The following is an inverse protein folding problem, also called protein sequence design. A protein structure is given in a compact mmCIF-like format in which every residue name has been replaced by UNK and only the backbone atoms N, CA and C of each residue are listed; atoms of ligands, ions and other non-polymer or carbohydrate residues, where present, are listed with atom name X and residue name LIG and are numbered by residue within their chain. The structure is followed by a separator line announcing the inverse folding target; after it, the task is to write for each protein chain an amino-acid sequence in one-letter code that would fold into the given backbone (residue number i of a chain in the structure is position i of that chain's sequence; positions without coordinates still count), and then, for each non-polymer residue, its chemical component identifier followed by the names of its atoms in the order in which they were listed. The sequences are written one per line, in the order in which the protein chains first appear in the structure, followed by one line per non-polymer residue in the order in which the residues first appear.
data_IF_727908246619
#
_entry.id   IF_727908246619
#
_cell.length_a   1.000
_cell.length_b   1.000
_cell.length_c   1.000
_cell.angle_alpha   90.00
_cell.angle_beta   90.00
_cell.angle_gamma   90.00
#
_symmetry.space_group_name_H-M   'P 1'
#
loop_
_entity.id
_entity.type
_entity.pdbx_description
1 polymer ?
#
# COMPACT_ATOMS: atom_id res chain seq x y z
N UNK A 1 12.79 2.90 -6.22
CA UNK A 1 14.39 2.68 -7.11
C UNK A 1 14.32 3.87 -7.79
N UNK A 2 13.77 4.94 -7.95
CA UNK A 2 13.72 6.11 -8.33
C UNK A 2 13.96 7.25 -7.11
N UNK A 3 15.45 8.04 -6.57
CA UNK A 3 15.38 8.43 -5.43
C UNK A 3 14.82 9.81 -5.29
N UNK A 4 14.39 10.23 -6.53
CA UNK A 4 13.89 12.01 -6.33
C UNK A 4 12.54 11.61 -6.08
N UNK A 5 11.95 10.32 -6.49
CA UNK A 5 10.63 10.48 -6.11
C UNK A 5 10.04 9.67 -4.51
N UNK A 6 11.49 8.90 -3.80
CA UNK A 6 11.33 8.70 -2.97
C UNK A 6 11.39 10.05 -1.83
N UNK A 7 12.51 10.68 -2.23
CA UNK A 7 12.91 12.33 -1.00
C UNK A 7 11.52 13.27 -1.62
N UNK A 8 11.06 13.23 -2.48
CA UNK A 8 9.59 13.92 -2.76
C UNK A 8 8.51 13.35 -2.15
N UNK A 9 8.57 12.25 -2.11
CA UNK A 9 7.20 11.13 -1.01
C UNK A 9 7.83 11.89 0.12
N UNK A 10 8.79 10.62 0.65
CA UNK A 10 9.04 11.70 2.39
C UNK A 10 9.19 12.75 2.53
N UNK A 11 9.40 13.88 1.92
CA UNK A 11 9.45 15.22 2.16
C UNK A 11 7.50 15.43 2.39
N UNK A 12 6.20 15.06 1.54
CA UNK A 12 5.40 15.29 1.12
C UNK A 12 4.93 14.46 2.31
N UNK A 13 4.94 13.31 2.47
CA UNK A 13 4.40 12.44 3.34
C UNK A 13 4.80 13.08 5.36
N UNK A 14 6.14 13.60 5.34
CA UNK A 14 6.00 14.26 6.49
C UNK A 14 5.54 15.47 6.98
N UNK A 15 4.95 15.97 5.77
CA UNK A 15 4.14 17.40 6.12
C UNK A 15 2.80 17.14 6.24
N UNK A 16 2.57 15.47 5.89
CA UNK A 16 1.16 15.10 6.29
C UNK A 16 1.25 14.60 7.64
N UNK A 17 2.26 14.61 8.49
CA UNK A 17 2.33 13.71 9.95
C UNK A 17 2.43 11.98 9.58
N UNK A 18 2.72 11.92 8.39
CA UNK A 18 3.23 10.61 8.44
C UNK A 18 4.63 10.18 8.49
N UNK A 19 4.85 8.81 9.29
CA UNK A 19 6.19 8.56 9.66
C UNK A 19 6.35 7.67 7.96
N UNK A 20 7.12 7.96 7.35
CA UNK A 20 7.47 6.95 6.16
C UNK A 20 8.75 5.93 6.34
N UNK A 21 8.90 5.19 6.11
CA UNK A 21 9.65 3.78 6.21
C UNK A 21 9.69 3.04 4.62
N UNK A 22 11.57 3.42 4.22
CA UNK A 22 11.68 3.07 2.89
C UNK A 22 12.29 1.68 2.89
N UNK A 23 11.63 0.53 2.65
CA UNK A 23 12.53 -0.60 1.72
C UNK A 23 12.75 -1.25 0.54
N UNK A 24 13.94 -1.51 0.24
CA UNK A 24 14.25 -1.84 -1.38
C UNK A 24 14.19 -3.32 -1.69
N UNK A 25 14.15 -4.12 -0.39
CA UNK A 25 13.87 -5.62 -0.59
C UNK A 25 12.70 -6.19 -0.21
N UNK A 26 12.04 -7.50 -0.29
CA UNK A 26 11.10 -7.99 -0.40
C UNK A 26 10.97 -9.03 1.36
N UNK A 27 12.58 -9.07 1.43
CA UNK A 27 12.67 -9.65 3.12
C UNK A 27 12.81 -8.46 3.92
N UNK A 28 13.40 -7.50 3.37
CA UNK A 28 12.95 -6.15 4.67
C UNK A 28 11.96 -5.74 4.70
N UNK A 29 10.98 -5.22 3.96
CA UNK A 29 9.85 -5.25 3.46
C UNK A 29 8.61 -5.77 4.47
N UNK A 30 8.99 -6.98 4.07
CA UNK A 30 8.40 -8.09 5.27
C UNK A 30 9.16 -8.12 6.65
N UNK A 31 9.77 -7.66 6.84
CA UNK A 31 10.70 -7.57 8.43
C UNK A 31 10.07 -6.24 9.10
N UNK A 32 10.49 -5.36 8.55
CA UNK A 32 9.16 -4.29 8.95
C UNK A 32 8.31 -3.94 8.90
N UNK A 33 7.29 -4.35 8.00
CA UNK A 33 5.72 -5.01 7.99
C UNK A 33 5.70 -5.31 9.30
N UNK A 34 5.93 -6.69 10.14
CA UNK A 34 5.25 -7.27 11.00
C UNK A 34 5.86 -6.78 12.32
N UNK A 35 6.93 -5.39 12.41
CA UNK A 35 7.08 -4.94 13.41
C UNK A 35 6.31 -3.72 14.03
N UNK A 36 6.31 -2.90 12.72
CA UNK A 36 5.74 -1.96 12.70
C UNK A 36 3.71 -1.70 12.35
N UNK A 37 3.39 -2.78 11.93
CA UNK A 37 2.13 -3.08 11.19
C UNK A 37 1.62 -2.11 10.65
N UNK A 38 1.81 -1.40 9.14
CA UNK A 38 1.90 -0.19 8.76
C UNK A 38 0.30 0.35 8.38
N UNK A 39 0.40 1.23 8.52
CA UNK A 39 -0.86 1.66 8.35
C UNK A 39 -1.32 1.99 6.75
N UNK A 40 -0.82 2.05 6.18
CA UNK A 40 -0.77 1.87 4.47
C UNK A 40 0.37 1.71 4.10
N UNK A 41 0.41 0.94 3.08
CA UNK A 41 1.80 0.23 1.70
C UNK A 41 2.12 0.57 0.83
N UNK A 42 2.74 1.68 -0.10
CA UNK A 42 3.10 1.64 -1.64
C UNK A 42 3.79 0.55 -1.90
N UNK A 43 3.43 -0.20 -2.87
CA UNK A 43 4.52 -1.06 -3.44
C UNK A 43 4.92 -1.02 -5.27
N UNK A 44 5.84 -0.83 -5.29
CA UNK A 44 6.13 -0.81 -6.63
C UNK A 44 6.52 -2.22 -7.10
N UNK A 45 5.83 -2.24 -7.71
CA UNK A 45 5.81 -4.04 -9.18
C UNK A 45 6.87 -4.12 -10.15
N UNK A 46 7.93 -3.44 -10.06
CA UNK A 46 9.07 -3.81 -10.72
C UNK A 46 10.05 -5.03 -10.09
N UNK A 47 9.36 -6.12 -9.65
CA UNK A 47 10.25 -7.20 -9.52
C UNK A 47 9.50 -8.25 -10.14
N UNK A 48 9.97 -9.32 -9.57
CA UNK A 48 9.56 -10.56 -10.18
C UNK A 48 7.96 -11.20 -9.79
N UNK A 49 8.07 -11.68 -10.68
CA UNK A 49 6.00 -12.35 -10.21
C UNK A 49 6.13 -13.49 -9.13
N UNK A 50 6.94 -14.06 -8.33
CA UNK A 50 7.14 -15.18 -7.69
C UNK A 50 7.41 -13.77 -6.22
N UNK A 51 8.04 -13.03 -6.00
CA UNK A 51 9.25 -12.07 -5.24
C UNK A 51 7.39 -10.82 -4.63
N UNK A 52 6.78 -11.04 -5.92
CA UNK A 52 5.39 -10.39 -5.55
C UNK A 52 4.42 -11.04 -4.81
N UNK A 53 4.49 -12.23 -5.08
CA UNK A 53 3.29 -12.82 -4.75
C UNK A 53 3.59 -13.24 -2.72
N UNK A 54 5.12 -13.04 -2.90
CA UNK A 54 5.40 -13.29 -1.33
C UNK A 54 5.42 -12.15 -0.54
N UNK A 55 5.64 -11.27 -1.07
CA UNK A 55 5.73 -9.88 -0.75
C UNK A 55 4.27 -9.63 -0.07
N UNK A 56 3.04 -9.41 -1.53
CA UNK A 56 1.83 -8.64 -0.96
C UNK A 56 1.30 -10.02 -0.18
N UNK A 57 1.24 -11.36 0.12
CA UNK A 57 0.80 -12.43 1.22
C UNK A 57 1.53 -11.80 2.69
N UNK A 58 2.75 -11.95 2.53
CA UNK A 58 3.55 -11.17 3.89
C UNK A 58 2.97 -9.96 4.49
N UNK A 59 2.61 -9.06 3.55
CA UNK A 59 2.46 -7.68 4.04
C UNK A 59 0.53 -7.97 4.37
N UNK A 60 -0.07 -8.88 3.15
CA UNK A 60 -1.54 -9.05 4.09
C UNK A 60 -1.68 -9.61 5.39
N UNK A 61 -0.93 -10.48 5.90
CA UNK A 61 -0.72 -11.38 6.60
C UNK A 61 -0.01 -10.35 8.07
N UNK A 62 0.71 -9.41 8.10
CA UNK A 62 1.56 -8.61 8.79
C UNK A 62 0.22 -7.44 9.04
N UNK A 63 -0.64 -6.92 8.06
CA UNK A 63 -1.20 -5.50 8.20
C UNK A 63 -2.37 -5.98 7.49
N UNK A 64 -3.65 -5.05 8.36
CA UNK A 64 -4.64 -4.65 7.54
C UNK A 64 -4.95 -3.43 6.81
N UNK A 65 -3.98 -2.76 6.48
CA UNK A 65 -3.61 -1.90 6.22
C UNK A 65 -3.98 -1.69 4.71
N UNK A 66 -4.53 -0.69 3.79
CA UNK A 66 -4.74 -0.39 2.32
C UNK A 66 -2.95 -0.71 1.86
N UNK A 67 -3.06 -1.42 0.40
CA UNK A 67 -2.26 -1.71 -0.69
C UNK A 67 -1.87 -1.09 -1.82
N UNK A 68 -1.72 0.18 -2.18
CA UNK A 68 -1.73 1.22 -3.30
C UNK A 68 -0.47 -0.15 -4.16
N UNK A 69 -0.51 -0.26 -5.48
CA UNK A 69 0.22 -0.35 -5.97
C UNK A 69 0.76 0.62 -7.43
N UNK A 70 2.44 0.61 -7.19
CA UNK A 70 2.06 1.47 -8.79
C UNK A 70 2.77 0.25 -9.49
N UNK A 71 2.39 0.47 -10.73
CA UNK A 71 2.21 0.01 -12.11
C UNK A 71 2.82 0.79 -13.12
N UNK A 72 3.69 -0.04 -14.30
CA UNK A 72 4.30 0.39 -15.19
C UNK A 72 3.86 -0.06 -16.37
N UNK A 73 3.98 0.53 -17.79
CA UNK A 73 3.36 0.21 -19.31
C UNK A 73 3.62 -1.16 -19.12
N UNK A 74 4.33 -1.63 -18.92
CA UNK A 74 5.17 -3.28 -18.75
C UNK A 74 5.15 -4.08 -17.86
N UNK A 75 3.99 -3.60 -16.70
CA UNK A 75 3.39 -4.90 -15.86
C UNK A 75 2.28 -4.22 -15.58
N UNK A 76 1.80 -3.52 -16.39
CA UNK A 76 0.18 -2.94 -16.41
C UNK A 76 -0.78 -4.40 -16.50
N UNK A 77 -0.08 -5.36 -17.62
CA UNK A 77 -0.88 -6.48 -18.07
C UNK A 77 -1.01 -7.69 -16.51
N UNK A 78 0.68 -7.26 -15.88
CA UNK A 78 0.28 -8.10 -14.69
C UNK A 78 -0.25 -7.85 -13.33
N UNK A 79 -1.45 -6.67 -13.55
CA UNK A 79 -2.53 -6.05 -12.61
C UNK A 79 -3.66 -6.87 -13.33
N UNK A 80 -3.87 -6.97 -14.19
CA UNK A 80 -4.64 -8.20 -14.48
C UNK A 80 -4.44 -9.72 -14.01
N UNK A 81 -3.66 -10.00 -14.57
CA UNK A 81 -3.35 -11.47 -14.08
C UNK A 81 -2.99 -11.61 -12.47
N UNK A 82 -3.01 -10.40 -11.37
CA UNK A 82 -2.76 -10.40 -10.15
C UNK A 82 -3.98 -10.35 -9.88
N UNK A 83 -5.11 -11.49 -9.58
CA UNK A 83 -6.43 -11.59 -8.68
C UNK A 83 -6.66 -10.15 -7.97
N UNK A 84 -7.56 -9.60 -8.90
CA UNK A 84 -7.92 -8.17 -8.60
C UNK A 84 -8.25 -8.12 -6.98
N UNK A 85 -8.50 -8.81 -6.31
CA UNK A 85 -8.61 -8.62 -4.86
C UNK A 85 -7.38 -8.68 -3.76
N UNK A 86 -6.35 -8.20 -4.16
CA UNK A 86 -5.05 -8.28 -3.41
C UNK A 86 -4.48 -6.74 -3.21
N UNK A 87 -4.62 -5.57 -3.94
CA UNK A 87 -4.31 -4.48 -3.34
C UNK A 87 -5.81 -3.51 -3.73
N UNK A 88 -5.76 -2.66 -3.15
CA UNK A 88 -6.66 -1.30 -2.55
C UNK A 88 -6.84 -0.45 -3.86
N UNK A 89 -5.98 0.03 -4.36
CA UNK A 89 -6.17 0.79 -5.38
C UNK A 89 -4.29 0.78 -6.53
N UNK A 90 -4.68 0.22 -7.86
CA UNK A 90 -3.43 0.28 -8.38
C UNK A 90 -3.15 2.09 -9.57
N UNK A 91 -1.42 2.54 -9.16
CA UNK A 91 -1.79 3.58 -9.69
C UNK A 91 -0.57 3.48 -10.86
N UNK A 92 -1.20 4.24 -11.98
CA UNK A 92 0.23 3.76 -12.98
C UNK A 92 0.72 5.00 -12.62
N UNK A 93 2.50 4.53 -13.64
CA UNK A 93 3.55 5.58 -13.51
C UNK A 93 3.93 6.03 -14.79
N UNK A 94 4.48 7.20 -15.48
CA UNK A 94 4.98 8.02 -14.11
C UNK A 94 4.02 8.36 -13.11
N UNK A 95 3.68 8.80 -11.84
CA UNK A 95 3.01 9.26 -10.68
C UNK A 95 3.26 10.63 -10.40
N UNK A 96 2.37 11.76 -10.41
CA UNK A 96 3.02 12.95 -9.58
C UNK A 96 3.25 12.62 -7.76
N UNK A 97 4.40 12.72 -7.39
CA UNK A 97 4.62 12.74 -6.06
C UNK A 97 3.36 13.56 -5.27
N UNK A 98 2.89 14.41 -5.66
CA UNK A 98 1.23 15.17 -5.18
C UNK A 98 0.45 14.11 -5.02
N UNK A 99 0.18 14.17 -5.81
CA UNK A 99 -1.16 13.21 -6.42
C UNK A 99 -1.04 11.55 -6.03
N UNK A 100 0.15 11.23 -5.56
CA UNK A 100 0.32 9.91 -4.64
C UNK A 100 -0.42 10.02 -3.43
N UNK A 101 0.57 10.88 -2.90
CA UNK A 101 -0.13 11.42 -1.41
C UNK A 101 -1.23 11.60 -1.19
N UNK A 102 -1.63 12.34 -1.99
CA UNK A 102 -3.62 12.79 -1.72
C UNK A 102 -4.55 11.01 -2.10
N UNK A 103 -3.98 10.24 -2.55
CA UNK A 103 -4.54 9.24 -2.52
C UNK A 103 -4.19 8.28 -1.98
N UNK A 104 -2.89 8.23 -1.00
CA UNK A 104 -2.41 7.75 0.19
C UNK A 104 -3.38 8.13 1.39
N UNK A 105 -3.38 9.44 1.64
CA UNK A 105 -4.36 9.93 2.93
C UNK A 105 -5.86 9.72 2.66
N UNK A 106 -6.14 9.73 1.57
CA UNK A 106 -7.12 9.60 0.96
C UNK A 106 -8.09 8.09 1.53
N UNK A 107 -6.95 6.99 1.58
CA UNK A 107 -6.64 5.90 1.79
C UNK A 107 -6.79 5.59 3.59
N UNK A 108 -5.84 6.62 4.04
CA UNK A 108 -5.90 6.40 5.21
C UNK A 108 -7.14 6.96 6.04
N UNK A 109 -7.38 7.93 5.75
CA UNK A 109 -8.83 8.68 6.49
C UNK A 109 -9.86 7.69 6.07
N UNK A 110 -9.73 6.52 5.00
CA UNK A 110 -11.22 5.73 5.03
C UNK A 110 -11.21 4.35 5.72
N UNK A 111 -9.43 4.67 6.01
CA UNK A 111 -9.26 3.10 6.87
C UNK A 111 -10.02 3.24 8.11
N UNK A 112 -9.88 4.65 9.06
CA UNK A 112 -10.59 5.12 10.05
C UNK A 112 -12.17 4.56 9.88
N UNK A 113 -12.49 4.78 8.63
CA UNK A 113 -13.99 4.55 8.63
C UNK A 113 -14.55 3.04 8.70
N UNK A 114 -13.40 2.50 8.25
CA UNK A 114 -14.08 0.78 8.03
C UNK A 114 -14.00 -0.10 9.77
N UNK A 115 -12.84 0.92 10.38
CA UNK A 115 -12.97 0.33 11.75
C UNK A 115 -14.35 0.51 12.52
N UNK A 116 -15.07 1.23 12.14
CA UNK A 116 -16.24 1.89 12.96
C UNK A 116 -17.41 1.39 13.15
N UNK A 117 -17.76 0.84 11.21
CA UNK A 117 -18.38 -0.33 10.85
C UNK A 117 -18.92 -1.80 11.40
N UNK A 118 -17.56 -2.31 12.34
CA UNK A 118 -17.23 -3.53 12.46
C UNK A 118 -18.22 -3.84 14.25
N UNK A 119 -18.27 -2.80 14.69
CA UNK A 119 -18.75 -2.80 16.36
C UNK A 119 -20.50 -2.51 16.43
N UNK A 120 -21.07 -2.12 15.28
CA UNK A 120 -22.58 -2.17 15.19
C UNK A 120 -22.96 -3.95 14.93
N UNK A 121 -22.82 -4.45 16.10
CA UNK A 121 -23.17 -5.78 16.19
C UNK A 121 -24.91 -5.13 16.18
N UNK A 122 -25.36 -6.28 15.12
CA UNK A 122 -26.81 -5.93 14.46
C UNK A 122 -27.40 -6.84 15.68
N UNK A 123 -28.15 -6.99 16.81
CA UNK A 123 -28.81 -7.68 17.54
C UNK A 123 -30.43 -8.12 17.23
N UNK A 124 -30.29 -9.03 16.18
CA UNK A 124 -31.67 -9.56 15.54
C UNK A 124 -32.27 -10.52 16.41
N UNK A 125 -32.73 -9.95 17.49
CA UNK A 125 -33.59 -10.92 18.35
C UNK A 125 -35.01 -10.83 18.01
N UNK A 126 -35.56 -12.27 17.17
CA UNK A 126 -36.45 -12.71 17.24
C UNK A 126 -36.56 -14.06 17.72
#
# INVERSE_FOLDING_TARGET
DEPNMIAACDSLFSQQNCIVLSEASVRTALQTARLVAPSLMLVDMQITKSERMELLNGLRNASTGPILLLVSANTAQLAFEANETVADEYLMKPVNPAVLVIKAMAWLGHGQRRGKFSSMKINAST
#
